data_IF_326562698254
#
_entry.id   IF_326562698254
#
_cell.length_a   1.000
_cell.length_b   1.000
_cell.length_c   1.000
_cell.angle_alpha   90.00
_cell.angle_beta   90.00
_cell.angle_gamma   90.00
#
_symmetry.space_group_name_H-M   'P 1'
#
loop_
_entity.id
_entity.type
_entity.pdbx_description
1 polymer ?
#
# COMPACT_ATOMS: atom_id res chain seq x y z
N UNK A 1 8.01 8.07 46.40
CA UNK A 1 8.74 9.22 45.71
C UNK A 1 8.21 8.43 44.14
N UNK A 2 6.62 8.39 43.69
CA UNK A 2 5.33 7.41 42.67
C UNK A 2 6.65 7.62 41.33
N UNK A 3 7.08 6.42 40.94
CA UNK A 3 7.53 5.82 39.51
C UNK A 3 6.15 5.47 38.83
N UNK A 4 5.47 6.73 38.16
CA UNK A 4 4.21 6.22 36.90
C UNK A 4 4.95 6.18 35.84
N UNK A 5 5.11 4.95 35.46
CA UNK A 5 5.03 3.84 34.17
C UNK A 5 5.08 4.83 33.21
N UNK A 6 6.20 4.53 32.61
CA UNK A 6 5.80 5.43 30.86
C UNK A 6 5.54 4.26 30.13
N UNK A 7 4.39 2.99 30.32
CA UNK A 7 4.41 2.34 29.75
C UNK A 7 3.55 2.34 28.92
N UNK A 8 2.86 3.37 28.55
CA UNK A 8 1.83 4.00 27.48
C UNK A 8 2.07 4.62 26.96
N UNK A 9 2.71 5.76 26.49
CA UNK A 9 2.90 6.29 25.12
C UNK A 9 4.11 5.35 23.95
N UNK A 10 3.21 5.71 22.40
CA UNK A 10 4.21 4.76 21.60
C UNK A 10 5.21 5.95 21.38
N UNK A 11 5.93 4.75 21.02
CA UNK A 11 7.69 5.01 20.49
C UNK A 11 7.50 5.76 19.00
N UNK A 12 6.06 5.90 18.61
CA UNK A 12 6.13 6.09 17.28
C UNK A 12 4.96 6.82 16.97
N UNK A 13 4.48 7.69 15.91
CA UNK A 13 3.19 8.37 15.74
C UNK A 13 2.28 7.39 15.61
N UNK A 14 0.92 7.29 15.68
CA UNK A 14 -0.48 6.59 15.92
C UNK A 14 -0.34 6.37 14.20
N UNK A 15 -1.03 5.26 13.82
CA UNK A 15 -1.53 4.85 12.86
C UNK A 15 -3.42 5.54 12.52
N UNK A 16 -3.46 6.73 11.76
CA UNK A 16 -4.67 7.08 12.29
C UNK A 16 -5.45 7.08 10.33
N UNK A 17 -6.28 6.11 9.99
CA UNK A 17 -6.95 6.03 8.77
C UNK A 17 -7.76 6.73 8.66
N UNK A 18 -8.01 7.80 7.11
CA UNK A 18 -8.50 9.12 7.22
C UNK A 18 -9.88 8.47 6.36
N UNK A 19 -10.80 9.35 6.35
CA UNK A 19 -12.31 9.11 6.05
C UNK A 19 -12.60 9.77 4.76
N UNK A 20 -13.80 9.42 4.07
CA UNK A 20 -14.40 10.18 2.57
C UNK A 20 -12.55 10.47 2.26
N UNK A 21 -12.06 9.98 1.47
CA UNK A 21 -10.90 10.08 0.51
C UNK A 21 -11.42 10.45 -1.04
N UNK A 22 -11.21 12.32 -1.13
CA UNK A 22 -11.80 11.86 -2.64
C UNK A 22 -10.36 12.85 -3.39
N UNK A 23 -9.67 12.40 -4.37
CA UNK A 23 -8.70 12.90 -4.87
C UNK A 23 -9.22 13.55 -6.00
N UNK A 24 -10.03 13.23 -6.53
CA UNK A 24 -11.17 13.98 -8.04
C UNK A 24 -10.56 13.34 -9.03
N UNK A 25 -10.42 12.24 -8.97
CA UNK A 25 -9.64 11.17 -10.08
C UNK A 25 -10.56 10.77 -11.45
N UNK A 26 -12.29 11.63 -11.00
CA UNK A 26 -13.31 11.45 -12.54
C UNK A 26 -13.17 12.95 -12.89
N UNK A 27 -12.57 13.61 -12.32
CA UNK A 27 -12.55 15.08 -13.07
C UNK A 27 -11.59 15.10 -14.53
N UNK A 28 -11.18 16.59 -14.97
CA UNK A 28 -10.72 16.77 -15.87
C UNK A 28 -9.33 16.77 -15.79
N UNK A 29 -8.42 15.39 -15.99
CA UNK A 29 -7.33 15.60 -15.42
C UNK A 29 -6.81 15.06 -17.27
N UNK A 30 -5.60 16.11 -17.89
CA UNK A 30 -5.09 15.93 -18.74
C UNK A 30 -4.12 14.65 -19.21
N UNK A 31 -4.17 14.15 -19.82
CA UNK A 31 -3.58 12.81 -20.51
C UNK A 31 -1.89 12.79 -19.60
N UNK A 32 -1.25 14.03 -20.20
CA UNK A 32 -0.25 13.78 -19.71
C UNK A 32 0.24 15.44 -18.66
N UNK A 33 -0.44 14.99 -17.80
CA UNK A 33 -0.61 15.77 -16.24
C UNK A 33 0.35 16.57 -15.85
N UNK A 34 1.57 16.41 -15.92
CA UNK A 34 2.62 16.61 -15.61
C UNK A 34 2.97 17.83 -16.68
N UNK A 35 2.70 18.85 -16.51
CA UNK A 35 3.14 19.92 -17.64
C UNK A 35 3.05 19.77 -19.20
N UNK A 36 2.14 18.70 -19.20
CA UNK A 36 1.86 18.39 -21.32
C UNK A 36 3.28 17.54 -21.06
N UNK A 37 4.18 16.89 -20.67
CA UNK A 37 5.26 16.11 -20.63
C UNK A 37 4.92 15.09 -20.79
N UNK A 38 4.95 13.97 -21.60
CA UNK A 38 4.85 12.37 -22.12
C UNK A 38 5.27 12.17 -20.87
N UNK A 39 6.98 11.94 -20.73
CA UNK A 39 7.95 11.27 -20.21
C UNK A 39 7.70 11.15 -18.86
N UNK A 40 7.24 12.19 -18.40
CA UNK A 40 7.55 12.76 -17.21
C UNK A 40 6.20 11.72 -16.20
N UNK A 41 5.10 12.37 -17.14
CA UNK A 41 3.81 12.02 -16.72
C UNK A 41 3.74 10.43 -16.56
N UNK A 42 4.28 9.78 -17.54
CA UNK A 42 4.37 8.13 -18.00
C UNK A 42 5.27 7.50 -16.66
N UNK A 43 6.09 8.18 -16.63
CA UNK A 43 7.28 7.65 -15.51
C UNK A 43 6.47 7.63 -14.06
N UNK A 44 5.66 8.98 -13.45
CA UNK A 44 4.73 8.68 -12.42
C UNK A 44 3.64 7.91 -12.10
N UNK A 45 2.79 7.63 -13.50
CA UNK A 45 1.93 6.50 -14.17
C UNK A 45 2.54 5.23 -13.57
N UNK A 46 3.72 5.22 -14.30
CA UNK A 46 4.12 3.72 -13.73
C UNK A 46 4.29 3.35 -12.70
N UNK A 47 4.78 4.26 -11.48
CA UNK A 47 4.74 3.76 -10.13
C UNK A 47 3.35 3.50 -9.21
N UNK A 48 2.55 4.45 -10.01
CA UNK A 48 1.16 3.97 -9.86
C UNK A 48 0.46 2.60 -9.96
N UNK A 49 1.22 1.88 -10.90
CA UNK A 49 0.38 0.63 -11.54
C UNK A 49 1.18 -0.28 -10.11
N UNK A 50 2.02 -0.23 -9.39
CA UNK A 50 3.08 -1.09 -8.60
C UNK A 50 2.14 -0.99 -7.08
N UNK A 51 1.54 0.00 -6.94
CA UNK A 51 1.07 -0.28 -5.43
C UNK A 51 0.30 -1.08 -5.31
N UNK A 52 -0.93 -1.37 -6.34
CA UNK A 52 -2.63 -2.50 -5.70
C UNK A 52 -1.58 -3.90 -5.13
N UNK A 53 -0.61 -4.27 -6.08
CA UNK A 53 -0.38 -5.69 -6.09
C UNK A 53 1.12 -5.55 -4.27
N UNK A 54 1.36 -4.37 -4.51
CA UNK A 54 2.49 -4.19 -3.36
C UNK A 54 1.72 -3.55 -2.00
N UNK A 55 0.53 -3.01 -1.96
CA UNK A 55 -0.13 -3.10 -0.94
C UNK A 55 -0.63 -4.49 -0.16
N UNK A 56 -0.98 -5.10 -1.38
CA UNK A 56 -2.00 -6.14 -1.29
C UNK A 56 -0.30 -7.39 -0.52
N UNK A 57 0.38 -6.97 -0.71
CA UNK A 57 1.81 -7.78 -0.23
C UNK A 57 2.05 -7.63 1.15
N UNK A 58 1.93 -6.44 1.09
CA UNK A 58 1.73 -5.69 2.89
C UNK A 58 0.87 -6.08 3.42
N UNK A 59 0.07 -5.96 3.35
CA UNK A 59 -1.11 -6.64 4.14
C UNK A 59 -1.32 -8.15 3.79
N UNK A 60 -0.52 -9.15 3.39
CA UNK A 60 -0.88 -10.52 3.80
C UNK A 60 0.64 -10.57 4.37
N UNK A 61 1.83 -10.14 4.30
CA UNK A 61 3.25 -9.91 5.09
C UNK A 61 2.49 -9.93 6.65
N UNK A 62 1.66 -8.74 6.43
CA UNK A 62 1.33 -8.55 8.37
C UNK A 62 0.54 -9.36 8.74
N UNK A 63 -0.57 -10.26 7.80
CA UNK A 63 -1.58 -10.88 8.17
C UNK A 63 -1.13 -12.84 8.82
N UNK A 64 0.22 -12.78 7.90
CA UNK A 64 1.34 -13.90 8.51
C UNK A 64 1.18 -13.98 9.66
N UNK A 65 1.40 -13.04 9.92
CA UNK A 65 2.17 -12.99 11.68
C UNK A 65 0.85 -12.59 12.79
N UNK A 66 -0.38 -12.20 12.49
CA UNK A 66 -1.28 -11.51 13.44
C UNK A 66 -1.86 -12.97 14.36
N UNK A 67 -1.87 -13.90 14.27
CA UNK A 67 -2.00 -14.96 15.71
C UNK A 67 -1.32 -15.14 16.33
N UNK A 68 0.11 -14.30 16.28
CA UNK A 68 1.18 -13.85 17.30
C UNK A 68 0.74 -12.82 18.13
N UNK A 69 0.28 -11.95 17.62
CA UNK A 69 0.26 -10.30 18.12
C UNK A 69 -1.56 -10.37 19.39
N UNK A 70 -0.42 -10.64 20.28
CA UNK A 70 -1.47 -10.89 21.73
C UNK A 70 -1.54 -8.74 22.44
N UNK A 71 -0.96 -8.69 21.98
CA UNK A 71 -0.99 -7.03 22.39
C UNK A 71 -2.26 -6.68 22.16
N UNK A 72 -3.03 -5.88 23.22
CA UNK A 72 -4.58 -4.98 22.39
C UNK A 72 -4.62 -3.87 21.06
N UNK A 73 -3.06 -3.19 21.97
CA UNK A 73 -2.92 -1.83 21.05
C UNK A 73 -2.07 -2.36 19.62
N UNK A 74 -1.29 -3.29 19.54
CA UNK A 74 -0.73 -3.76 18.53
C UNK A 74 -1.52 -4.37 17.34
N UNK A 75 -2.85 -5.36 18.10
CA UNK A 75 -3.87 -5.63 17.28
C UNK A 75 -4.44 -4.41 16.69
N UNK A 76 -5.09 -3.49 17.46
CA UNK A 76 -5.72 -2.42 16.87
C UNK A 76 -4.88 -1.42 16.15
N UNK A 77 -3.20 -1.28 15.99
CA UNK A 77 -2.21 -0.45 14.88
C UNK A 77 -2.19 -1.68 13.54
N UNK A 78 -2.32 -2.85 13.63
CA UNK A 78 -2.58 -4.46 12.74
C UNK A 78 -3.70 -3.62 11.57
N UNK A 79 -4.95 -3.68 12.63
CA UNK A 79 -6.49 -3.46 11.52
C UNK A 79 -6.21 -1.57 11.45
N UNK A 80 -5.97 -0.62 11.77
CA UNK A 80 -5.68 0.44 11.26
C UNK A 80 -4.90 0.62 10.01
N UNK A 81 -3.45 0.20 10.03
CA UNK A 81 -2.36 -0.37 8.90
C UNK A 81 -3.07 -0.93 7.80
N UNK A 82 -3.50 -1.92 7.85
CA UNK A 82 -4.40 -2.86 6.92
C UNK A 82 -6.23 -1.84 6.33
N UNK A 83 -6.42 -1.05 7.42
CA UNK A 83 -7.10 0.17 6.57
C UNK A 83 -6.92 0.87 5.91
N UNK A 84 -5.47 1.47 6.56
CA UNK A 84 -4.90 2.75 5.09
C UNK A 84 -4.65 1.91 3.98
N UNK A 85 -3.84 0.58 3.58
CA UNK A 85 -3.38 -0.24 2.87
C UNK A 85 -4.60 -0.54 1.79
N UNK A 86 -5.42 -0.49 2.63
CA UNK A 86 -6.55 -0.60 1.64
C UNK A 86 -7.48 0.49 1.00
N UNK A 87 -7.65 1.37 1.92
CA UNK A 87 -7.72 2.51 1.12
C UNK A 87 -6.89 3.38 -0.17
N UNK A 88 -5.25 2.99 -0.04
CA UNK A 88 -4.07 3.49 -0.56
C UNK A 88 -4.63 2.61 -1.49
N UNK A 89 -5.21 1.34 -1.96
CA UNK A 89 -5.15 0.18 -3.18
C UNK A 89 -6.55 0.78 -3.76
N UNK A 90 -7.74 1.31 -3.12
CA UNK A 90 -8.69 2.05 -3.92
C UNK A 90 -8.50 3.41 -4.84
N UNK A 91 -7.28 4.07 -3.95
CA UNK A 91 -7.06 5.51 -4.94
C UNK A 91 -5.90 4.97 -5.87
N UNK A 92 -5.31 4.35 -5.85
CA UNK A 92 -4.65 3.33 -6.90
C UNK A 92 -4.94 2.78 -8.12
N UNK A 93 -5.92 1.61 -7.57
CA UNK A 93 -7.06 1.01 -8.59
C UNK A 93 -8.08 2.49 -9.51
N UNK A 94 -8.24 3.63 -8.53
CA UNK A 94 -9.38 4.57 -9.60
C UNK A 94 -7.90 5.51 -10.33
N UNK A 95 -6.86 5.64 -9.84
CA UNK A 95 -5.54 6.69 -10.73
C UNK A 95 -5.36 5.22 -12.01
N UNK A 96 -5.21 3.98 -11.69
CA UNK A 96 -4.64 2.97 -12.96
C UNK A 96 -6.34 2.97 -13.65
N UNK A 97 -7.44 2.85 -13.22
CA UNK A 97 -8.88 2.89 -14.65
C UNK A 97 -8.15 4.48 -15.20
N UNK A 98 -7.94 5.21 -15.22
CA UNK A 98 -7.62 6.26 -16.10
C UNK A 98 -6.74 6.24 -16.84
N UNK A 99 -5.54 5.02 -16.49
CA UNK A 99 -4.58 4.47 -17.71
C UNK A 99 -4.80 3.58 -18.63
N UNK A 100 -5.96 2.55 -18.06
CA UNK A 100 -6.36 1.83 -18.68
C UNK A 100 -7.30 2.33 -19.78
N UNK A 101 -8.06 3.65 -19.35
CA UNK A 101 -8.85 4.66 -20.58
C UNK A 101 -8.30 4.89 -21.77
N UNK A 102 -6.72 5.20 -21.10
CA UNK A 102 -5.67 5.69 -21.97
C UNK A 102 -5.04 4.91 -22.83
N UNK A 103 -5.38 3.54 -22.82
CA UNK A 103 -4.97 2.38 -23.85
C UNK A 103 -3.72 1.79 -23.39
N UNK A 104 -3.66 1.79 -21.87
CA UNK A 104 -2.61 1.38 -20.80
C UNK A 104 -2.71 -0.35 -20.28
N UNK A 105 -2.34 -1.53 -20.77
CA UNK A 105 -2.93 -2.55 -20.22
C UNK A 105 -2.31 -2.91 -18.70
N UNK A 106 -3.31 -2.22 -18.40
CA UNK A 106 -3.35 -2.48 -16.18
C UNK A 106 -3.52 -3.89 -16.14
N UNK A 107 -4.61 -4.69 -16.48
CA UNK A 107 -4.93 -6.15 -16.70
C UNK A 107 -3.45 -6.78 -16.29
N UNK A 108 -2.49 -6.68 -17.66
CA UNK A 108 -1.76 -7.60 -17.78
C UNK A 108 0.08 -6.91 -17.13
N UNK A 109 -0.25 -6.00 -16.80
CA UNK A 109 0.47 -5.16 -15.40
C UNK A 109 0.28 -5.75 -14.33
N UNK A 110 -0.92 -6.00 -13.90
CA UNK A 110 -0.95 -6.58 -12.34
C UNK A 110 -1.23 -8.21 -12.50
N UNK A 111 -1.63 -8.66 -13.72
CA UNK A 111 -1.51 -10.08 -13.62
C UNK A 111 0.38 -10.03 -13.48
N UNK A 112 1.34 -9.49 -14.44
CA UNK A 112 2.66 -9.69 -14.27
C UNK A 112 3.74 -9.56 -12.69
N UNK A 113 2.84 -8.96 -11.90
CA UNK A 113 3.11 -8.08 -10.83
C UNK A 113 2.41 -9.15 -9.50
N UNK A 114 1.25 -9.41 -9.75
CA UNK A 114 0.81 -10.68 -9.19
C UNK A 114 1.79 -12.00 -9.02
N UNK A 115 2.30 -12.28 -10.36
CA UNK A 115 3.07 -13.35 -10.24
C UNK A 115 4.21 -13.35 -9.51
N UNK A 116 5.39 -11.91 -9.92
CA UNK A 116 5.93 -11.60 -8.98
C UNK A 116 5.95 -11.83 -7.77
N UNK A 117 5.06 -10.95 -6.80
CA UNK A 117 4.77 -10.67 -5.62
C UNK A 117 4.27 -12.02 -4.61
N UNK A 118 3.70 -12.63 -5.22
CA UNK A 118 2.39 -14.33 -4.79
C UNK A 118 3.28 -15.39 -5.08
N UNK A 119 3.94 -15.30 -6.57
CA UNK A 119 4.74 -16.78 -6.96
C UNK A 119 6.03 -16.92 -6.78
N UNK A 120 6.74 -15.56 -7.17
CA UNK A 120 8.07 -15.84 -7.22
C UNK A 120 9.25 -15.25 -6.43
N UNK A 121 8.81 -14.16 -5.53
CA UNK A 121 9.18 -13.60 -4.47
C UNK A 121 9.01 -14.75 -3.21
N UNK A 122 7.71 -15.70 -3.01
CA UNK A 122 8.01 -16.49 -2.06
C UNK A 122 8.91 -17.74 -1.86
N UNK A 123 9.45 -17.76 -3.24
CA UNK A 123 9.91 -18.93 -3.30
C UNK A 123 11.34 -18.78 -2.90
N UNK A 124 11.76 -17.54 -3.15
CA UNK A 124 13.40 -17.33 -2.46
C UNK A 124 13.34 -15.89 -0.91
N UNK A 125 12.17 -16.07 -0.84
CA UNK A 125 12.18 -15.29 0.85
C UNK A 125 10.82 -15.85 1.64
N UNK A 126 11.17 -16.18 2.98
CA UNK A 126 10.81 -16.48 4.29
C UNK A 126 9.44 -15.59 4.59
N UNK A 127 8.53 -15.60 5.20
CA UNK A 127 7.48 -14.89 6.29
C UNK A 127 8.41 -13.69 6.62
N UNK A 128 9.01 -14.07 7.49
CA UNK A 128 10.11 -12.91 8.16
C UNK A 128 10.28 -11.60 6.93
N UNK A 129 11.12 -12.55 6.11
CA UNK A 129 11.80 -11.59 5.14
C UNK A 129 10.95 -10.32 4.16
N UNK A 130 9.65 -11.09 4.35
CA UNK A 130 8.60 -10.21 3.55
C UNK A 130 7.85 -9.52 4.30
N UNK A 131 8.01 -9.45 5.82
CA UNK A 131 7.34 -8.78 6.68
C UNK A 131 8.37 -7.63 6.93
N UNK A 132 9.76 -8.24 6.81
CA UNK A 132 10.90 -6.87 6.88
C UNK A 132 10.68 -6.11 6.00
N UNK A 133 10.80 -6.51 4.53
CA UNK A 133 10.55 -5.54 3.52
C UNK A 133 9.42 -4.55 3.54
N UNK A 134 8.26 -5.13 4.22
CA UNK A 134 7.29 -4.60 4.32
C UNK A 134 7.39 -3.09 5.36
N UNK A 135 8.36 -3.54 6.18
CA UNK A 135 8.57 -2.66 7.66
C UNK A 135 9.35 -1.69 7.26
N UNK A 136 10.14 -2.34 6.19
CA UNK A 136 11.38 -0.49 5.55
C UNK A 136 10.75 0.00 4.42
N UNK A 137 9.79 -0.58 3.65
CA UNK A 137 8.91 0.44 2.72
C UNK A 137 7.43 1.42 3.59
N UNK A 138 7.06 1.06 4.78
CA UNK A 138 6.22 1.78 5.58
C UNK A 138 6.79 2.10 6.95
#
# INVERSE_FOLDING_TARGET
MNRQTRADEPDHAPIVPRENLDFGLDGDIPKYWMAGDAFKTRFFDAMSTLFPMGEKFFITSVREFRDGVTSPKLQQEVKDFIRQEAQHTLIHRQFNDRLKAQGVDIDAINQQLETMFFVDVPKVTTRTQRLAATAALE
#
